data_IF_686222716558
#
_entry.id   IF_686222716558
#
_cell.length_a   1.000
_cell.length_b   1.000
_cell.length_c   1.000
_cell.angle_alpha   90.00
_cell.angle_beta   90.00
_cell.angle_gamma   90.00
#
_symmetry.space_group_name_H-M   'P 1'
#
loop_
_entity.id
_entity.type
_entity.pdbx_description
1 polymer ?
#
# COMPACT_ATOMS: atom_id res chain seq x y z
N UNK A 1 -10.38 25.88 3.34
CA UNK A 1 -10.73 24.36 2.82
C UNK A 1 -9.26 24.29 3.13
N UNK A 2 -9.06 23.02 4.02
CA UNK A 2 -7.71 22.52 3.82
C UNK A 2 -7.30 21.20 2.93
N UNK A 3 -6.43 21.43 1.94
CA UNK A 3 -6.56 20.03 1.56
C UNK A 3 -5.35 19.37 2.00
N UNK A 4 -5.37 18.12 1.66
CA UNK A 4 -4.20 17.37 2.94
C UNK A 4 -3.74 16.53 1.65
N UNK A 5 -3.10 16.08 0.92
CA UNK A 5 -2.05 15.30 0.12
C UNK A 5 -2.65 14.10 0.66
N UNK A 6 -2.85 12.90 -0.22
CA UNK A 6 -2.88 11.96 -0.07
C UNK A 6 -2.40 10.70 -0.88
N UNK A 7 -1.14 9.99 -0.11
CA UNK A 7 -0.69 9.35 -1.12
C UNK A 7 -1.51 7.66 -0.95
N UNK A 8 -2.20 7.55 -1.68
CA UNK A 8 -3.78 5.59 -2.40
C UNK A 8 -2.94 4.93 -3.52
N UNK A 9 -3.03 3.70 -3.30
CA UNK A 9 -2.91 3.05 -4.11
C UNK A 9 -4.15 2.23 -4.36
N UNK A 10 -4.12 1.43 -5.44
CA UNK A 10 -4.72 0.05 -5.93
C UNK A 10 -4.77 -0.57 -4.44
N UNK A 11 -5.34 -1.72 -3.94
CA UNK A 11 -4.79 -3.31 -3.22
C UNK A 11 -4.86 -3.69 -4.63
N UNK A 12 -6.14 -4.15 -4.91
CA UNK A 12 -6.74 -4.76 -6.18
C UNK A 12 -6.73 -4.59 -7.58
N UNK A 13 -5.87 -5.30 -8.05
CA UNK A 13 -5.72 -5.38 -9.45
C UNK A 13 -6.95 -5.90 -10.21
N UNK A 14 -7.32 -4.62 -11.05
CA UNK A 14 -8.64 -5.23 -12.09
C UNK A 14 -9.93 -4.93 -11.63
N UNK A 15 -10.39 -4.54 -9.87
CA UNK A 15 -11.52 -3.47 -10.09
C UNK A 15 -11.82 -2.98 -10.62
N UNK A 16 -12.92 -2.81 -10.91
CA UNK A 16 -13.55 -1.60 -11.92
C UNK A 16 -13.11 -0.23 -11.01
N UNK A 17 -13.14 1.06 -11.86
CA UNK A 17 -13.03 2.27 -11.27
C UNK A 17 -14.51 2.50 -9.96
N UNK A 18 -13.66 2.78 -9.38
CA UNK A 18 -14.61 3.48 -8.01
C UNK A 18 -15.55 4.41 -8.96
N UNK A 19 -16.76 4.22 -8.60
CA UNK A 19 -17.80 5.36 -8.98
C UNK A 19 -18.44 6.35 -7.97
N UNK A 20 -19.07 7.62 -8.14
CA UNK A 20 -19.03 8.49 -6.93
C UNK A 20 -19.72 7.91 -5.84
N UNK A 21 -21.31 6.95 -6.67
CA UNK A 21 -21.95 6.62 -5.46
C UNK A 21 -21.75 5.48 -4.96
N UNK A 22 -20.41 4.86 -4.94
CA UNK A 22 -19.86 3.85 -4.03
C UNK A 22 -20.20 3.60 -2.88
N UNK A 23 -20.37 3.03 -1.86
CA UNK A 23 -20.21 3.11 -0.37
C UNK A 23 -18.83 2.64 -0.02
N UNK A 24 -18.00 4.02 0.90
CA UNK A 24 -16.70 3.68 1.42
C UNK A 24 -16.57 3.59 2.76
N UNK A 25 -15.83 2.77 2.92
CA UNK A 25 -15.60 1.88 4.32
C UNK A 25 -13.76 2.32 4.94
N UNK A 26 -13.83 3.14 5.76
CA UNK A 26 -12.22 3.14 6.55
C UNK A 26 -12.23 1.95 7.17
N UNK A 27 -11.49 1.08 7.10
CA UNK A 27 -10.79 -0.14 7.69
C UNK A 27 -9.38 -0.08 7.69
N UNK A 28 -9.06 -0.47 9.04
CA UNK A 28 -6.95 -0.51 9.46
C UNK A 28 -6.88 -2.10 8.76
N UNK A 29 -5.11 -1.53 8.40
CA UNK A 29 -4.84 -2.68 7.70
C UNK A 29 -4.81 -3.85 8.02
N UNK A 30 -5.25 -4.23 9.34
CA UNK A 30 -5.22 -5.27 10.06
C UNK A 30 -6.69 -5.96 10.42
N UNK A 31 -7.46 -5.80 9.91
CA UNK A 31 -9.09 -6.02 9.30
C UNK A 31 -9.14 -6.18 7.83
N UNK A 32 -8.16 -5.44 7.20
CA UNK A 32 -8.58 -5.95 5.75
C UNK A 32 -7.38 -7.13 5.13
N UNK A 33 -6.18 -7.30 5.66
CA UNK A 33 -5.39 -8.52 5.42
C UNK A 33 -4.48 -8.56 6.90
N UNK A 34 -3.95 -10.50 6.90
CA UNK A 34 -3.15 -10.79 7.56
C UNK A 34 -1.80 -10.74 7.27
N UNK A 35 -1.64 -10.14 6.08
CA UNK A 35 0.01 -10.05 5.65
C UNK A 35 0.53 -8.99 6.27
N UNK A 36 1.55 -8.92 6.93
CA UNK A 36 2.13 -8.02 7.81
C UNK A 36 2.59 -7.63 6.88
N UNK A 37 3.50 -7.68 5.61
CA UNK A 37 4.49 -7.26 4.93
C UNK A 37 3.85 -6.33 4.35
N UNK A 38 2.25 -6.15 4.21
CA UNK A 38 1.58 -5.72 3.18
C UNK A 38 1.16 -4.64 4.26
N UNK A 39 0.89 -4.81 5.89
CA UNK A 39 0.26 -3.90 6.56
C UNK A 39 1.87 -2.66 6.89
N UNK A 40 2.94 -3.37 6.76
CA UNK A 40 4.16 -2.80 6.93
C UNK A 40 4.45 -1.55 5.57
N UNK A 41 4.00 -2.40 4.11
CA UNK A 41 3.48 -1.55 2.65
C UNK A 41 3.18 -0.18 3.26
N UNK A 42 1.95 -0.38 3.49
CA UNK A 42 0.91 0.31 3.64
C UNK A 42 1.18 1.75 4.50
N UNK A 43 1.75 1.35 5.80
CA UNK A 43 2.55 2.13 6.79
C UNK A 43 3.64 3.45 6.04
N UNK A 44 4.57 2.52 5.03
CA UNK A 44 5.20 2.93 4.57
C UNK A 44 4.96 3.82 3.74
N UNK A 45 4.10 3.67 2.62
CA UNK A 45 3.29 4.31 1.61
C UNK A 45 2.70 5.82 1.99
N UNK A 46 1.93 5.52 3.62
CA UNK A 46 1.34 6.90 4.17
C UNK A 46 2.24 8.03 4.72
N UNK A 47 3.49 7.67 4.97
CA UNK A 47 4.13 8.62 4.92
C UNK A 47 4.75 9.37 4.05
N UNK A 48 3.96 9.73 2.68
CA UNK A 48 3.76 10.28 1.46
C UNK A 48 5.51 10.83 1.11
N UNK A 49 6.16 9.67 1.02
CA UNK A 49 7.72 9.73 0.65
C UNK A 49 7.93 8.47 -0.96
N UNK A 50 6.94 7.93 -1.10
CA UNK A 50 6.91 6.63 -1.87
C UNK A 50 6.25 7.96 -3.29
N UNK A 51 6.78 7.04 -4.29
CA UNK A 51 6.65 7.43 -5.54
C UNK A 51 5.36 6.49 -5.99
N UNK A 52 4.07 7.19 -6.37
CA UNK A 52 2.64 6.13 -6.44
C UNK A 52 3.03 5.28 -7.33
N UNK A 53 3.84 5.24 -8.66
CA UNK A 53 4.16 3.68 -9.43
C UNK A 53 4.67 3.09 -8.73
N UNK A 54 5.74 3.24 -8.04
CA UNK A 54 6.63 2.49 -7.04
C UNK A 54 5.39 1.69 -6.31
N UNK A 55 4.81 2.47 -5.43
CA UNK A 55 3.75 2.25 -4.13
C UNK A 55 2.72 0.98 -4.96
N UNK A 56 2.24 1.05 -6.32
CA UNK A 56 1.29 0.56 -6.91
C UNK A 56 2.13 -0.90 -7.23
N UNK A 57 2.75 -0.96 -7.92
CA UNK A 57 3.55 -1.78 -8.19
C UNK A 57 3.85 -3.00 -6.80
N UNK A 58 4.59 -2.35 -5.86
CA UNK A 58 4.67 -3.14 -4.80
C UNK A 58 3.36 -3.55 -3.83
N UNK A 59 2.16 -2.54 -4.34
CA UNK A 59 0.88 -3.11 -3.54
C UNK A 59 0.32 -4.44 -4.56
N UNK A 60 0.41 -4.48 -5.61
CA UNK A 60 -0.13 -5.32 -6.39
C UNK A 60 1.28 -6.81 -6.48
N UNK A 61 2.34 -6.79 -6.05
CA UNK A 61 3.04 -7.69 -5.88
C UNK A 61 2.36 -8.62 -4.77
N UNK A 62 2.28 -7.49 -3.32
CA UNK A 62 2.23 -8.27 -2.34
C UNK A 62 0.61 -8.51 -1.90
N UNK A 63 0.09 -8.15 -3.04
CA UNK A 63 -1.80 -8.41 -2.43
C UNK A 63 -2.16 -9.32 -3.39
N UNK A 64 -1.63 -9.34 -4.90
CA UNK A 64 -2.69 -10.12 -5.97
C UNK A 64 -1.13 -11.04 -6.28
N UNK A 65 0.01 -11.94 -5.93
CA UNK A 65 0.60 -11.59 -6.05
C UNK A 65 1.48 -12.17 -7.67
N UNK A 66 1.13 -11.03 -8.23
CA UNK A 66 1.50 -10.29 -9.13
C UNK A 66 2.98 -10.49 -9.68
N UNK A 67 4.03 -11.00 -10.61
CA UNK A 67 5.42 -11.43 -10.90
C UNK A 67 5.97 -10.25 -10.75
N UNK A 68 7.29 -9.63 -10.48
CA UNK A 68 7.72 -8.26 -11.39
C UNK A 68 7.91 -8.56 -13.12
N UNK A 69 7.66 -9.78 -13.52
CA UNK A 69 7.99 -10.18 -15.00
C UNK A 69 6.15 -9.72 -15.81
N UNK A 70 4.93 -9.56 -14.88
CA UNK A 70 3.95 -9.42 -15.12
C UNK A 70 3.60 -8.15 -15.15
N UNK A 71 4.19 -7.54 -14.32
CA UNK A 71 4.40 -6.07 -13.65
C UNK A 71 5.05 -5.27 -14.84
N UNK A 72 5.73 -5.73 -15.33
CA UNK A 72 7.15 -5.21 -16.12
C UNK A 72 6.25 -5.24 -17.98
N UNK A 73 5.82 -6.33 -18.22
CA UNK A 73 4.61 -6.32 -19.26
C UNK A 73 3.32 -5.54 -19.33
N UNK A 74 3.08 -4.85 -18.12
CA UNK A 74 1.83 -4.36 -18.01
C UNK A 74 1.67 -3.10 -18.83
N UNK A 75 0.93 -2.59 -19.65
CA UNK A 75 0.59 -1.76 -20.24
C UNK A 75 -1.06 -1.72 -20.43
N UNK A 76 -1.45 0.01 -20.54
CA UNK A 76 -2.79 0.51 -20.16
C UNK A 76 -2.92 1.13 -21.96
N UNK A 77 -3.69 1.20 -22.17
CA UNK A 77 -4.39 1.11 -24.23
C UNK A 77 -5.03 2.52 -24.30
N UNK A 78 -5.07 3.60 -22.87
CA UNK A 78 -5.59 4.73 -22.81
C UNK A 78 -5.12 5.64 -23.28
N UNK A 79 -4.10 5.90 -24.56
CA UNK A 79 -3.65 7.16 -25.18
C UNK A 79 -3.57 7.37 -26.37
N UNK A 80 -5.26 7.06 -27.12
CA UNK A 80 -5.60 7.37 -28.22
C UNK A 80 -4.69 6.86 -29.10
N UNK A 81 -4.04 7.76 -30.16
CA UNK A 81 -3.09 7.72 -31.01
C UNK A 81 -1.42 7.46 -30.91
N UNK A 82 -1.40 7.91 -29.51
CA UNK A 82 0.60 7.32 -28.71
C UNK A 82 0.32 5.68 -28.66
N UNK A 83 -0.72 4.96 -28.73
CA UNK A 83 -0.74 3.65 -28.45
C UNK A 83 -0.30 2.97 -27.08
N UNK A 84 -0.24 1.67 -26.89
CA UNK A 84 -0.35 1.67 -25.16
C UNK A 84 0.77 1.74 -24.89
N UNK A 85 0.76 2.40 -23.44
CA UNK A 85 1.75 2.78 -22.92
C UNK A 85 2.31 1.93 -21.51
N UNK A 86 3.68 1.43 -20.92
CA UNK A 86 4.29 0.67 -19.85
C UNK A 86 3.65 1.31 -19.00
N UNK A 87 2.67 0.52 -17.77
CA UNK A 87 2.35 1.12 -16.91
C UNK A 87 3.65 1.58 -15.66
N UNK A 88 4.16 0.81 -16.03
CA UNK A 88 5.75 0.84 -14.78
C UNK A 88 6.92 0.56 -15.48
N UNK A 89 8.46 1.98 -15.25
CA UNK A 89 9.42 2.07 -15.77
C UNK A 89 9.79 0.78 -15.29
N UNK A 90 11.11 0.51 -15.63
CA UNK A 90 12.22 -0.08 -14.74
C UNK A 90 12.78 0.58 -13.59
N UNK A 91 12.99 1.59 -13.60
CA UNK A 91 13.59 2.38 -12.53
C UNK A 91 12.09 1.99 -11.50
N UNK A 92 10.74 2.41 -11.53
CA UNK A 92 9.82 1.91 -10.71
C UNK A 92 9.88 0.85 -10.20
N UNK A 93 10.06 -0.77 -10.84
CA UNK A 93 10.03 -1.88 -10.44
C UNK A 93 11.48 -2.54 -9.63
N UNK A 94 12.60 -1.77 -10.12
CA UNK A 94 13.59 -1.87 -9.24
C UNK A 94 13.34 -0.99 -7.60
N UNK A 95 12.83 -0.05 -7.81
CA UNK A 95 12.22 0.55 -6.65
C UNK A 95 11.46 -0.04 -5.63
N UNK A 96 10.34 -0.64 -6.52
CA UNK A 96 9.41 -1.48 -5.68
C UNK A 96 9.85 -2.60 -5.08
N UNK A 97 10.74 -3.54 -6.08
CA UNK A 97 11.01 -4.44 -5.32
C UNK A 97 12.04 -4.35 -4.15
N UNK A 98 13.10 -3.12 -4.01
CA UNK A 98 13.94 -2.59 -2.91
C UNK A 98 12.70 -2.28 -1.41
N UNK A 99 11.26 -1.45 -2.04
CA UNK A 99 10.19 -1.21 -0.67
C UNK A 99 9.61 -2.50 -0.52
N UNK A 100 9.50 -3.42 -1.23
CA UNK A 100 8.55 -4.71 -0.65
C UNK A 100 9.91 -5.45 0.12
N UNK A 101 10.90 -5.36 0.14
CA UNK A 101 12.41 -6.06 0.65
C UNK A 101 12.70 -5.46 2.19
N UNK A 102 11.98 -4.03 1.86
CA UNK A 102 12.23 -3.42 3.19
C UNK A 102 10.90 -3.61 3.95
N UNK A 103 9.57 -4.26 3.79
CA UNK A 103 8.51 -4.04 4.31
C UNK A 103 8.19 -5.65 4.66
N UNK A 104 8.97 -6.44 4.06
CA UNK A 104 9.22 -7.69 4.46
C UNK A 104 10.18 -8.03 5.58
N UNK A 105 11.93 -7.36 5.61
CA UNK A 105 12.39 -7.12 6.81
C UNK A 105 11.74 -6.80 7.96
N UNK A 106 10.90 -5.60 7.96
CA UNK A 106 10.27 -5.08 8.96
C UNK A 106 9.92 -6.25 9.78
N UNK A 107 8.56 -6.73 8.24
CA UNK A 107 7.34 -7.52 9.41
C UNK A 107 8.37 -9.29 10.14
N UNK A 108 9.51 -9.16 9.61
CA UNK A 108 9.94 -10.43 10.32
C UNK A 108 10.60 -9.99 11.75
N UNK A 109 11.20 -8.77 11.90
CA UNK A 109 11.56 -8.13 13.08
C UNK A 109 10.72 -8.10 13.73
N UNK A 110 9.40 -7.49 13.27
CA UNK A 110 7.84 -7.63 14.44
C UNK A 110 7.83 -8.88 14.68
N UNK A 111 7.97 -10.06 14.16
CA UNK A 111 7.69 -11.67 14.53
C UNK A 111 9.31 -12.19 15.40
N UNK A 112 9.66 -11.23 15.56
CA UNK A 112 10.99 -12.07 16.19
C UNK A 112 10.55 -11.18 17.47
N UNK A 113 10.71 -9.80 17.19
CA UNK A 113 10.46 -9.21 18.85
C UNK A 113 9.18 -9.77 20.03
N UNK A 114 7.96 -11.13 19.18
CA UNK A 114 7.46 -11.65 20.10
C UNK A 114 7.51 -12.34 20.70
N UNK A 115 7.60 -12.59 22.13
CA UNK A 115 7.04 -13.35 22.95
C UNK A 115 6.54 -12.64 24.49
N UNK A 116 5.15 -12.43 24.57
CA UNK A 116 5.00 -11.87 25.42
C UNK A 116 4.24 -10.00 25.59
N UNK A 117 3.52 -9.69 25.36
CA UNK A 117 2.38 -9.51 26.18
C UNK A 117 1.51 -8.82 25.28
N UNK A 118 0.54 -9.12 24.63
CA UNK A 118 -0.97 -7.79 24.55
C UNK A 118 -1.23 -7.11 26.21
N UNK A 119 -0.54 -5.53 25.71
CA UNK A 119 -1.36 -5.10 26.85
C UNK A 119 -2.29 -4.37 26.01
N UNK A 120 -3.40 -3.66 26.07
CA UNK A 120 -3.89 -2.75 25.34
C UNK A 120 -3.18 -1.10 25.25
N UNK A 121 -3.50 -0.80 24.37
CA UNK A 121 -3.22 0.48 24.55
C UNK A 121 -4.22 1.68 25.16
N UNK A 122 -4.42 1.57 26.31
CA UNK A 122 -5.29 2.22 27.04
C UNK A 122 -5.50 3.58 26.62
N UNK A 123 -6.22 4.38 26.17
CA UNK A 123 -6.15 5.33 25.98
C UNK A 123 -6.52 6.44 27.08
N UNK A 124 -5.27 7.34 27.65
CA UNK A 124 -5.61 8.46 28.31
C UNK A 124 -6.39 9.43 28.39
N UNK A 125 -7.61 9.35 28.82
CA UNK A 125 -8.78 10.21 28.69
C UNK A 125 -8.01 11.72 30.21
N UNK A 126 -7.41 12.74 29.28
CA UNK A 126 -7.21 13.44 30.74
C UNK A 126 -8.92 14.68 30.81
N UNK A 127 -9.17 14.10 31.67
CA UNK A 127 -9.92 15.01 32.48
C UNK A 127 -9.66 15.89 32.88
N UNK A 128 -9.99 17.39 32.90
CA UNK A 128 -9.17 18.41 33.38
C UNK A 128 -10.71 19.39 33.85
N UNK A 129 -11.20 19.74 35.19
CA UNK A 129 -11.31 20.86 35.25
C UNK A 129 -11.15 20.48 36.91
N UNK A 130 -10.62 21.86 37.53
CA UNK A 130 -11.73 23.11 38.78
C UNK A 130 -12.40 24.46 38.21
#
# INVERSE_FOLDING_TARGET
MIAVPLNTVCLEHGKKEPTPVAEFKLVKPEEYTENVALQELLVMIASGKVNKDVAQAAAWHLNNDMSWAELASKTENNYGAAGPRRVFSNAHLYAAQNLVALAVGKAREEQTDEPATTTPRTSRVSRIQP
#
